data_IF_108027591031
#
_entry.id   IF_108027591031
#
_cell.length_a   1.000
_cell.length_b   1.000
_cell.length_c   1.000
_cell.angle_alpha   90.00
_cell.angle_beta   90.00
_cell.angle_gamma   90.00
#
_symmetry.space_group_name_H-M   'P 1'
#
loop_
_entity.id
_entity.type
_entity.pdbx_description
1 polymer ?
#
# COMPACT_ATOMS: atom_id res chain seq x y z
N UNK A 1 -52.09 20.02 30.26
CA UNK A 1 -51.38 19.25 31.47
C UNK A 1 -52.43 18.04 31.88
N UNK A 2 -52.06 16.55 31.87
CA UNK A 2 -52.25 15.95 34.06
C UNK A 2 -50.68 15.79 33.88
N UNK A 3 -50.59 16.29 35.54
CA UNK A 3 -49.50 15.54 36.31
C UNK A 3 -49.63 14.11 36.90
N UNK A 4 -48.93 13.34 36.60
CA UNK A 4 -49.29 12.06 37.56
C UNK A 4 -48.10 11.96 38.49
N UNK A 5 -48.46 12.15 39.60
CA UNK A 5 -47.39 11.61 40.81
C UNK A 5 -48.17 10.99 41.52
N UNK A 6 -47.19 9.43 41.77
CA UNK A 6 -47.28 9.02 43.26
C UNK A 6 -46.11 7.99 42.71
N UNK A 7 -45.68 8.04 44.31
CA UNK A 7 -43.94 7.65 44.96
C UNK A 7 -44.41 6.78 45.76
N UNK A 8 -43.97 5.28 45.70
CA UNK A 8 -43.46 4.94 47.20
C UNK A 8 -44.03 2.96 46.65
N UNK A 9 -43.44 2.13 47.92
CA UNK A 9 -42.11 2.10 47.96
C UNK A 9 -41.44 0.76 48.16
N UNK A 10 -40.75 -0.01 47.02
CA UNK A 10 -41.06 -1.28 47.82
C UNK A 10 -39.75 -2.01 48.37
N UNK A 11 -40.14 -2.38 49.41
CA UNK A 11 -39.26 -2.81 50.31
C UNK A 11 -38.20 -3.43 50.24
N UNK A 12 -36.98 -3.25 50.58
CA UNK A 12 -35.87 -3.99 51.40
C UNK A 12 -35.93 -5.00 51.76
N UNK A 13 -35.75 -6.36 51.52
CA UNK A 13 -35.38 -7.47 51.98
C UNK A 13 -33.76 -7.51 51.96
N UNK A 14 -33.27 -7.49 53.08
CA UNK A 14 -31.56 -8.16 53.11
C UNK A 14 -31.52 -9.46 53.55
N UNK A 15 -30.81 -10.28 52.92
CA UNK A 15 -30.06 -11.13 54.17
C UNK A 15 -29.44 -12.38 52.81
N UNK A 16 -28.63 -12.74 52.77
CA UNK A 16 -27.97 -13.98 52.46
C UNK A 16 -27.06 -14.40 51.29
N UNK A 17 -26.05 -14.25 50.78
CA UNK A 17 -25.40 -15.20 50.80
C UNK A 17 -23.96 -14.71 50.57
N UNK A 18 -22.99 -15.44 51.30
CA UNK A 18 -21.58 -15.42 50.93
C UNK A 18 -21.45 -16.14 49.87
N UNK A 19 -21.02 -15.71 48.44
CA UNK A 19 -20.54 -16.00 47.05
C UNK A 19 -19.29 -15.47 47.04
N UNK A 20 -18.12 -16.42 47.69
CA UNK A 20 -16.66 -16.20 47.21
C UNK A 20 -16.34 -15.23 46.30
N UNK A 21 -15.45 -14.22 46.04
CA UNK A 21 -15.06 -13.81 45.44
C UNK A 21 -13.30 -14.65 45.50
N UNK A 22 -13.77 -15.71 44.59
CA UNK A 22 -13.04 -16.45 43.62
C UNK A 22 -12.83 -15.68 42.31
N UNK A 23 -12.28 -14.23 42.52
CA UNK A 23 -11.87 -14.32 41.19
C UNK A 23 -10.73 -14.92 40.51
N UNK A 24 -11.05 -15.84 39.89
CA UNK A 24 -9.94 -16.53 38.58
C UNK A 24 -10.10 -15.18 38.20
N UNK A 25 -9.41 -14.22 38.20
CA UNK A 25 -8.61 -13.49 37.00
C UNK A 25 -7.97 -14.86 35.74
N UNK A 26 -8.99 -15.34 35.40
CA UNK A 26 -8.35 -16.18 33.86
C UNK A 26 -7.57 -15.21 33.23
N UNK A 27 -6.09 -15.39 33.47
CA UNK A 27 -4.98 -14.60 32.60
C UNK A 27 -5.75 -14.89 31.14
N UNK A 28 -6.20 -13.40 30.56
CA UNK A 28 -6.49 -13.24 29.41
C UNK A 28 -5.17 -14.19 28.42
N UNK A 29 -5.27 -14.90 27.66
CA UNK A 29 -4.47 -15.28 27.38
C UNK A 29 -3.55 -14.88 26.02
N UNK A 30 -1.92 -15.21 26.50
CA UNK A 30 -1.06 -14.18 24.97
C UNK A 30 -1.55 -14.99 23.73
N UNK A 31 -2.47 -15.81 23.32
CA UNK A 31 -2.60 -16.70 22.42
C UNK A 31 -3.63 -15.43 21.72
N UNK A 32 -4.46 -14.84 22.35
CA UNK A 32 -5.14 -13.70 21.47
C UNK A 32 -4.50 -12.78 20.91
N UNK A 33 -3.44 -12.25 21.67
CA UNK A 33 -2.42 -11.03 21.02
C UNK A 33 -1.38 -11.42 19.75
N UNK A 34 -1.45 -12.27 19.86
CA UNK A 34 -0.57 -13.05 18.58
C UNK A 34 -1.40 -13.32 17.21
N UNK A 35 -2.45 -13.30 17.83
CA UNK A 35 -3.66 -13.59 16.50
C UNK A 35 -3.98 -12.24 15.80
N UNK A 36 -4.30 -11.57 16.37
CA UNK A 36 -4.86 -10.29 15.86
C UNK A 36 -3.57 -9.68 14.62
N UNK A 37 -2.47 -9.29 14.96
CA UNK A 37 -1.61 -9.17 14.16
C UNK A 37 -1.47 -9.94 12.72
N UNK A 38 -1.14 -11.34 12.47
CA UNK A 38 -1.48 -12.08 11.86
C UNK A 38 -3.19 -12.33 10.86
N UNK A 39 -4.56 -11.81 11.74
CA UNK A 39 -5.51 -11.82 11.43
C UNK A 39 -5.19 -10.23 10.20
N UNK A 40 -5.22 -9.23 10.83
CA UNK A 40 -5.10 -8.05 10.36
C UNK A 40 -3.71 -8.22 8.76
N UNK A 41 -2.72 -8.90 8.77
CA UNK A 41 -2.14 -9.33 7.52
C UNK A 41 -2.69 -10.49 6.19
N UNK A 42 -4.09 -11.29 7.10
CA UNK A 42 -4.61 -11.58 5.68
C UNK A 42 -5.97 -10.23 5.16
N UNK A 43 -5.92 -9.22 5.54
CA UNK A 43 -6.57 -8.37 5.12
C UNK A 43 -5.76 -7.49 3.92
N UNK A 44 -4.68 -7.49 3.79
CA UNK A 44 -3.47 -6.55 3.25
C UNK A 44 -3.78 -7.16 1.98
N UNK A 45 -3.43 -8.31 1.13
CA UNK A 45 -3.96 -8.56 0.01
C UNK A 45 -5.89 -7.66 -0.53
N UNK A 46 -6.89 -8.18 0.33
CA UNK A 46 -8.00 -8.03 0.02
C UNK A 46 -8.10 -6.32 -0.73
N UNK A 47 -7.38 -5.55 0.76
CA UNK A 47 -7.11 -3.89 0.63
C UNK A 47 -6.88 -3.79 -0.26
N UNK A 48 -5.15 -4.15 -0.80
CA UNK A 48 -4.96 -3.47 -1.63
C UNK A 48 -5.30 -4.01 -3.44
N UNK A 49 -6.16 -4.91 -3.81
CA UNK A 49 -7.49 -5.70 -4.71
C UNK A 49 -8.02 -4.34 -4.62
N UNK A 50 -9.03 -3.70 -3.90
CA UNK A 50 -9.88 -3.26 -3.84
C UNK A 50 -9.16 -1.95 -4.05
N UNK A 51 -7.95 -1.38 -3.70
CA UNK A 51 -7.84 0.20 -4.44
C UNK A 51 -7.63 -0.06 -5.26
N UNK A 52 -6.69 -1.02 -5.87
CA UNK A 52 -6.02 -1.27 -7.71
C UNK A 52 -7.65 -0.97 -8.03
N UNK A 53 -8.60 -1.61 -8.36
CA UNK A 53 -9.78 -1.59 -8.64
C UNK A 53 -10.36 -0.72 -9.17
N UNK A 54 -10.84 -0.14 -7.88
CA UNK A 54 -10.90 1.61 -7.65
C UNK A 54 -10.06 2.32 -8.59
N UNK A 55 -8.95 2.55 -8.26
CA UNK A 55 -8.01 3.21 -9.16
C UNK A 55 -8.37 3.05 -10.59
N UNK A 56 -8.15 1.79 -11.18
CA UNK A 56 -9.04 1.40 -12.58
C UNK A 56 -9.73 1.79 -12.74
N UNK A 57 -11.13 1.68 -11.92
CA UNK A 57 -12.67 2.24 -12.24
C UNK A 57 -12.42 4.02 -12.62
N UNK A 58 -11.31 4.78 -11.81
CA UNK A 58 -11.57 6.07 -11.87
C UNK A 58 -10.91 6.06 -13.20
N UNK A 59 -9.45 5.86 -13.45
CA UNK A 59 -8.50 5.61 -14.92
C UNK A 59 -9.60 5.12 -15.93
N UNK A 60 -10.57 4.20 -16.68
CA UNK A 60 -11.20 3.48 -17.32
C UNK A 60 -12.56 4.31 -17.25
N UNK A 61 -12.72 5.75 -16.24
CA UNK A 61 -14.47 6.01 -16.19
C UNK A 61 -15.69 4.92 -15.95
N UNK A 62 -15.57 4.14 -15.36
CA UNK A 62 -16.21 3.08 -15.65
C UNK A 62 -16.86 3.29 -14.24
N UNK A 63 -17.34 4.40 -13.64
CA UNK A 63 -18.14 4.71 -12.81
C UNK A 63 -19.74 4.17 -13.02
N UNK A 64 -20.18 4.45 -13.93
CA UNK A 64 -21.94 3.59 -14.07
C UNK A 64 -22.14 2.63 -13.20
N UNK A 65 -23.00 2.79 -12.18
CA UNK A 65 -23.57 1.51 -11.04
C UNK A 65 -23.10 0.80 -10.46
N UNK A 66 -21.55 1.42 -10.17
CA UNK A 66 -20.29 0.63 -9.42
C UNK A 66 -20.37 1.40 -8.28
N UNK A 67 -20.65 2.34 -8.07
CA UNK A 67 -20.74 3.42 -6.77
C UNK A 67 -21.03 3.12 -5.46
N UNK A 68 -22.04 2.46 -5.53
CA UNK A 68 -22.63 1.86 -4.28
C UNK A 68 -21.86 0.52 -3.65
N UNK A 69 -21.61 -0.36 -4.68
CA UNK A 69 -20.74 -1.63 -4.74
C UNK A 69 -19.50 -1.27 -4.51
N UNK A 70 -19.01 -0.08 -4.66
CA UNK A 70 -17.72 0.14 -4.29
C UNK A 70 -17.53 1.21 -2.60
N UNK A 71 -18.58 1.64 -1.91
CA UNK A 71 -19.03 1.73 -1.08
C UNK A 71 -19.18 0.51 0.03
N UNK A 72 -20.02 -0.26 -0.78
CA UNK A 72 -20.46 -1.88 0.10
C UNK A 72 -18.98 -2.40 0.21
N UNK A 73 -18.10 -2.52 -0.64
CA UNK A 73 -16.57 -3.24 0.03
C UNK A 73 -15.97 -2.82 0.57
N UNK A 74 -15.70 -1.27 0.58
CA UNK A 74 -14.91 -0.78 1.59
C UNK A 74 -15.80 -0.71 3.05
N UNK A 75 -16.98 -0.53 3.09
CA UNK A 75 -17.57 -0.80 4.46
C UNK A 75 -17.50 -2.21 4.87
N UNK A 76 -17.38 -3.73 4.02
CA UNK A 76 -17.37 -4.86 4.54
C UNK A 76 -15.45 -4.85 4.71
N UNK A 77 -14.71 -4.30 4.14
CA UNK A 77 -13.26 -4.31 4.42
C UNK A 77 -13.71 -3.29 5.90
N UNK A 78 -13.98 -2.40 6.28
CA UNK A 78 -13.68 -1.62 7.46
C UNK A 78 -14.58 -2.26 8.73
N UNK A 79 -15.55 -2.76 8.40
CA UNK A 79 -15.99 -3.94 9.57
C UNK A 79 -15.12 -4.73 10.09
N UNK A 80 -14.82 -6.22 8.90
CA UNK A 80 -13.57 -7.07 8.57
C UNK A 80 -12.19 -6.07 9.72
N UNK A 81 -11.66 -5.41 9.77
CA UNK A 81 -10.95 -4.57 10.14
C UNK A 81 -11.30 -4.19 11.70
N UNK A 82 -12.64 -3.54 11.96
CA UNK A 82 -12.88 -3.25 13.37
C UNK A 82 -13.29 -4.46 14.42
N UNK A 83 -13.94 -5.64 13.33
CA UNK A 83 -14.07 -7.17 14.49
C UNK A 83 -12.52 -7.50 15.28
N UNK A 84 -11.50 -7.14 14.50
CA UNK A 84 -10.23 -7.79 14.65
C UNK A 84 -9.71 -6.45 15.89
N UNK A 85 -9.34 -5.10 15.30
CA UNK A 85 -9.05 -4.16 16.55
C UNK A 85 -9.96 -3.36 16.61
N UNK A 86 -10.56 -2.69 18.18
CA UNK A 86 -11.19 -1.49 18.37
C UNK A 86 -10.58 -0.39 18.41
N UNK A 87 -10.15 -0.05 17.35
CA UNK A 87 -9.52 1.15 17.06
C UNK A 87 -10.19 2.39 16.82
N UNK A 88 -10.29 2.95 17.57
CA UNK A 88 -10.80 4.40 17.11
C UNK A 88 -10.83 5.26 15.74
N UNK A 89 -9.59 5.12 15.32
CA UNK A 89 -9.05 5.75 14.36
C UNK A 89 -9.66 4.80 12.83
N UNK A 90 -9.48 3.71 13.16
CA UNK A 90 -10.96 2.66 11.67
C UNK A 90 -12.24 3.12 12.08
N UNK A 91 -12.52 3.26 13.22
CA UNK A 91 -14.15 3.70 13.49
C UNK A 91 -14.39 5.11 12.82
N UNK A 92 -13.65 6.37 12.69
CA UNK A 92 -13.27 7.66 12.36
C UNK A 92 -13.56 7.16 10.92
N UNK A 93 -12.46 6.10 10.12
CA UNK A 93 -12.85 6.09 8.84
C UNK A 93 -14.28 6.10 8.35
N UNK A 94 -15.37 5.47 8.70
CA UNK A 94 -16.50 5.23 8.27
C UNK A 94 -17.16 6.22 6.87
N UNK A 95 -17.49 5.39 6.23
CA UNK A 95 -18.19 6.15 4.73
C UNK A 95 -19.62 6.13 4.78
N UNK A 96 -19.65 7.49 4.78
CA UNK A 96 -20.82 8.60 4.80
C UNK A 96 -21.50 9.43 3.48
N UNK A 97 -21.59 8.52 2.38
CA UNK A 97 -21.45 9.40 1.37
C UNK A 97 -22.86 10.06 1.50
N UNK A 98 -23.14 10.93 0.44
CA UNK A 98 -24.24 12.15 0.66
C UNK A 98 -25.42 10.94 0.18
N UNK A 99 -27.02 11.18 0.49
CA UNK A 99 -27.78 10.77 -0.55
C UNK A 99 -28.01 10.79 -1.66
N UNK A 100 -26.78 12.25 -2.26
CA UNK A 100 -27.29 12.49 -3.99
C UNK A 100 -26.14 12.61 -4.53
N UNK A 101 -24.91 11.21 -3.92
CA UNK A 101 -23.77 11.35 -4.24
C UNK A 101 -23.73 10.21 -5.91
N UNK A 102 -22.81 11.28 -6.43
CA UNK A 102 -23.25 10.24 -8.38
C UNK A 102 -21.71 9.07 -7.44
N UNK A 103 -22.04 8.65 -8.46
CA UNK A 103 -21.23 6.81 -8.53
C UNK A 103 -19.72 7.41 -8.48
N UNK A 104 -19.39 8.36 -9.53
CA UNK A 104 -17.62 8.58 -9.36
C UNK A 104 -17.42 9.32 -7.73
N UNK A 105 -18.22 10.58 -7.03
CA UNK A 105 -17.93 10.53 -6.10
C UNK A 105 -18.13 9.34 -4.91
N UNK A 106 -18.75 8.39 -5.28
CA UNK A 106 -18.70 7.36 -4.35
C UNK A 106 -17.15 6.33 -4.51
N UNK A 107 -16.99 6.34 -5.73
CA UNK A 107 -15.75 5.87 -6.09
C UNK A 107 -14.64 6.08 -5.70
N UNK A 108 -14.63 7.98 -5.46
CA UNK A 108 -13.57 8.47 -5.46
C UNK A 108 -13.62 8.92 -3.55
N UNK A 109 -14.50 8.20 -3.14
CA UNK A 109 -14.46 8.45 -1.34
C UNK A 109 -14.43 6.83 -1.08
N UNK A 110 -14.67 5.75 -1.83
CA UNK A 110 -14.38 4.31 -1.67
C UNK A 110 -13.02 4.37 -1.77
N UNK A 111 -12.08 4.95 -2.64
CA UNK A 111 -10.68 4.71 -2.74
C UNK A 111 -10.08 5.63 -1.45
N UNK A 112 -10.33 6.58 -1.40
CA UNK A 112 -9.58 7.18 -0.56
C UNK A 112 -9.60 6.38 1.25
N UNK A 113 -11.05 5.61 1.69
CA UNK A 113 -10.87 5.07 2.01
C UNK A 113 -10.16 4.17 2.30
N UNK A 114 -10.31 3.06 1.22
CA UNK A 114 -9.59 1.74 1.11
C UNK A 114 -7.97 2.26 1.05
N UNK A 115 -7.32 3.30 0.67
CA UNK A 115 -5.71 3.74 0.66
C UNK A 115 -5.51 4.09 1.98
N UNK A 116 -6.89 4.42 2.78
CA UNK A 116 -6.28 4.87 4.45
C UNK A 116 -6.41 3.73 5.23
N UNK A 117 -7.20 2.71 4.65
CA UNK A 117 -7.89 1.39 5.80
C UNK A 117 -5.91 0.60 5.30
N UNK A 118 -5.92 0.42 4.13
CA UNK A 118 -4.59 -0.17 3.54
C UNK A 118 -3.19 0.47 4.25
N UNK A 119 -3.26 1.56 4.01
CA UNK A 119 -2.03 2.75 5.27
C UNK A 119 -1.96 2.09 6.36
N UNK A 120 -3.19 2.54 7.16
CA UNK A 120 -3.37 1.34 8.49
C UNK A 120 -3.29 -0.11 9.12
N UNK A 121 -3.19 -1.17 7.98
CA UNK A 121 -2.89 -2.55 8.01
C UNK A 121 -1.37 -2.74 8.00
N UNK A 122 -1.46 -1.82 7.01
CA UNK A 122 0.92 -1.83 6.31
C UNK A 122 1.49 -1.55 7.94
N UNK A 123 0.93 -0.32 8.63
CA UNK A 123 1.55 -0.01 9.55
C UNK A 123 1.36 -0.65 10.85
N UNK A 124 0.57 -1.70 10.87
CA UNK A 124 -0.25 -2.11 12.14
C UNK A 124 0.36 -3.54 11.81
N UNK A 125 0.80 -4.43 10.68
CA UNK A 125 1.59 -5.55 10.70
C UNK A 125 3.24 -5.48 10.32
N UNK A 126 3.58 -4.24 10.00
CA UNK A 126 5.04 -3.77 9.61
C UNK A 126 5.29 -4.60 8.09
N UNK A 127 3.92 -4.86 7.63
CA UNK A 127 4.17 -5.58 5.79
C UNK A 127 4.10 -4.18 4.53
N UNK A 128 4.77 -3.37 4.86
CA UNK A 128 5.24 -2.41 4.07
C UNK A 128 5.14 -3.20 2.48
N UNK A 129 4.71 -1.97 1.41
CA UNK A 129 4.83 -2.43 -0.09
C UNK A 129 5.88 -3.30 -0.24
N UNK A 130 6.34 -4.64 -0.33
CA UNK A 130 7.26 -5.61 -0.59
C UNK A 130 7.40 -5.89 -2.34
N UNK A 131 6.18 -5.06 -3.01
CA UNK A 131 6.69 -4.91 -4.41
C UNK A 131 7.83 -4.34 -4.67
N UNK A 132 8.63 -3.49 -3.74
CA UNK A 132 10.09 -2.97 -3.51
C UNK A 132 10.90 -3.69 -3.63
N UNK A 133 10.74 -5.41 -3.52
CA UNK A 133 12.27 -6.23 -3.52
C UNK A 133 11.83 -7.11 -4.96
N UNK A 134 11.05 -7.23 -6.29
CA UNK A 134 11.55 -7.81 -6.83
C UNK A 134 13.03 -8.01 -7.61
N UNK A 135 13.68 -8.90 -6.96
CA UNK A 135 14.57 -9.43 -7.46
C UNK A 135 14.79 -9.47 -8.29
N UNK A 136 15.31 -8.70 -9.79
CA UNK A 136 15.35 -8.86 -11.17
C UNK A 136 16.54 -9.19 -11.84
N UNK A 137 16.89 -10.50 -12.06
CA UNK A 137 18.32 -10.80 -12.51
C UNK A 137 17.86 -11.06 -14.19
N UNK A 138 19.12 -9.64 -14.54
CA UNK A 138 19.19 -9.61 -15.97
C UNK A 138 20.75 -10.01 -16.49
N UNK A 139 20.36 -11.30 -17.31
CA UNK A 139 21.88 -11.72 -18.11
C UNK A 139 21.99 -10.85 -19.28
N UNK A 140 23.40 -10.25 -18.84
CA UNK A 140 23.75 -9.64 -20.21
C UNK A 140 24.66 -10.64 -20.48
N UNK A 141 24.45 -10.22 -21.64
CA UNK A 141 25.16 -11.38 -22.49
C UNK A 141 26.15 -10.56 -23.80
N UNK A 142 27.01 -9.64 -23.74
CA UNK A 142 28.21 -8.96 -24.55
C UNK A 142 28.47 -9.64 -26.01
N UNK A 143 28.16 -9.61 -27.09
CA UNK A 143 28.74 -9.97 -28.40
C UNK A 143 29.75 -8.79 -29.30
N UNK A 144 30.88 -8.71 -28.64
CA UNK A 144 31.84 -7.99 -29.59
C UNK A 144 32.59 -8.44 -30.40
N UNK A 145 32.58 -7.61 -31.16
CA UNK A 145 33.50 -8.15 -32.73
C UNK A 145 34.80 -9.03 -31.89
N UNK A 146 35.29 -9.97 -32.48
CA UNK A 146 36.51 -10.93 -31.87
C UNK A 146 36.99 -11.56 -30.78
N UNK A 147 35.75 -11.20 -29.91
CA UNK A 147 35.89 -11.40 -28.65
C UNK A 147 35.27 -12.74 -28.12
N UNK A 148 35.52 -14.07 -27.49
CA UNK A 148 34.28 -14.72 -26.59
C UNK A 148 32.88 -13.72 -26.03
N UNK A 149 31.63 -14.55 -25.98
CA UNK A 149 30.59 -13.66 -25.14
C UNK A 149 31.32 -13.74 -23.80
N UNK A 150 30.71 -12.54 -23.26
CA UNK A 150 31.09 -12.08 -21.50
C UNK A 150 29.71 -12.55 -21.59
N UNK A 151 29.79 -13.19 -20.37
CA UNK A 151 27.70 -12.99 -19.45
C UNK A 151 28.17 -12.53 -18.35
N UNK A 152 27.61 -11.39 -17.99
CA UNK A 152 27.95 -10.85 -16.92
C UNK A 152 26.91 -10.76 -16.09
N UNK A 153 26.17 -11.45 -14.84
CA UNK A 153 24.82 -11.02 -14.36
C UNK A 153 25.04 -9.88 -13.27
N UNK A 154 23.38 -9.28 -13.47
CA UNK A 154 23.27 -8.08 -12.85
C UNK A 154 22.41 -8.19 -12.02
N UNK A 155 22.33 -8.54 -10.50
CA UNK A 155 21.01 -8.02 -9.45
C UNK A 155 20.49 -6.69 -9.62
N UNK A 156 19.37 -6.62 -9.71
CA UNK A 156 19.09 -5.48 -8.99
C UNK A 156 18.11 -5.22 -8.12
N UNK A 157 17.93 -4.75 -7.46
CA UNK A 157 16.44 -4.56 -6.43
C UNK A 157 16.29 -3.18 -6.11
N UNK A 158 14.86 -3.12 -6.35
CA UNK A 158 14.36 -1.73 -6.39
C UNK A 158 13.64 -1.53 -7.31
N UNK A 159 12.41 -0.87 -6.56
CA UNK A 159 11.34 -0.97 -7.61
C UNK A 159 11.14 -0.78 -9.24
N UNK A 160 10.43 -0.78 -10.10
CA UNK A 160 10.27 -1.37 -11.45
C UNK A 160 10.56 -0.06 -12.01
N UNK A 161 9.58 1.03 -11.33
CA UNK A 161 9.85 2.32 -11.90
C UNK A 161 10.49 3.06 -11.64
N UNK A 162 11.42 2.70 -10.98
CA UNK A 162 12.63 3.72 -10.21
C UNK A 162 13.27 3.47 -11.84
N UNK A 163 14.01 4.88 -12.67
CA UNK A 163 14.28 4.56 -14.09
C UNK A 163 16.12 4.27 -13.99
N UNK A 164 16.56 3.07 -12.41
CA UNK A 164 17.31 2.44 -12.69
C UNK A 164 17.34 1.36 -13.98
N UNK A 165 16.25 1.26 -14.45
CA UNK A 165 16.51 0.14 -16.07
C UNK A 165 17.21 1.23 -17.47
N UNK A 166 16.69 2.84 -17.73
CA UNK A 166 17.22 3.33 -18.16
C UNK A 166 18.41 4.07 -17.97
N UNK A 167 19.14 3.77 -16.47
CA UNK A 167 20.32 4.20 -16.25
C UNK A 167 21.58 3.02 -16.90
N UNK A 168 20.45 2.01 -16.11
CA UNK A 168 21.85 0.39 -16.59
C UNK A 168 21.71 0.33 -18.03
N UNK A 169 20.69 0.90 -19.16
CA UNK A 169 20.75 0.98 -20.47
C UNK A 169 21.62 1.78 -21.11
N UNK A 170 21.84 2.73 -20.65
CA UNK A 170 22.54 4.23 -21.18
C UNK A 170 23.66 3.77 -20.36
N UNK A 171 23.93 3.41 -19.53
CA UNK A 171 25.89 2.95 -19.41
C UNK A 171 26.12 1.85 -20.04
N UNK A 172 25.15 0.68 -20.89
CA UNK A 172 25.54 -0.15 -21.32
C UNK A 172 25.65 0.37 -23.06
N UNK A 173 25.07 1.63 -23.10
CA UNK A 173 25.44 2.37 -25.01
C UNK A 173 26.18 2.86 -24.48
N UNK A 174 26.72 3.52 -23.31
CA UNK A 174 27.65 4.83 -23.72
C UNK A 174 28.90 3.77 -23.81
N UNK A 175 29.05 2.90 -23.45
CA UNK A 175 30.74 1.60 -23.00
C UNK A 175 31.01 1.41 -24.42
N UNK A 176 30.11 1.48 -26.01
CA UNK A 176 29.89 0.84 -27.20
C UNK A 176 30.56 2.54 -28.07
N UNK A 177 30.30 3.60 -27.46
CA UNK A 177 31.10 4.48 -28.37
C UNK A 177 32.68 4.57 -28.36
N UNK A 178 33.20 4.30 -29.39
CA UNK A 178 34.98 4.37 -29.44
C UNK A 178 34.75 5.87 -29.21
N UNK A 179 36.15 6.33 -28.44
CA UNK A 179 36.46 7.36 -28.07
C UNK A 179 37.21 7.99 -29.35
N UNK A 180 36.92 8.36 -30.31
CA UNK A 180 37.25 8.58 -31.74
C UNK A 180 37.88 10.50 -31.88
N UNK A 181 39.10 10.53 -31.02
CA UNK A 181 39.78 11.47 -30.57
C UNK A 181 41.52 11.21 -31.17
N UNK A 182 41.47 10.72 -32.23
CA UNK A 182 42.45 11.23 -32.99
C UNK A 182 42.74 12.24 -33.74
N UNK A 183 43.01 13.33 -33.16
CA UNK A 183 43.03 14.79 -33.72
C UNK A 183 44.73 15.08 -34.22
N UNK A 184 44.57 14.35 -35.18
CA UNK A 184 45.60 14.36 -36.36
C UNK A 184 46.03 16.16 -36.62
N UNK A 185 47.00 16.28 -36.21
CA UNK A 185 47.43 18.29 -36.44
C UNK A 185 47.93 18.06 -37.63
N UNK A 186 46.85 18.85 -38.54
CA UNK A 186 47.15 19.51 -40.04
C UNK A 186 48.02 20.67 -39.62
N UNK A 187 49.55 20.26 -40.61
CA UNK A 187 50.30 21.49 -40.45
C UNK A 187 50.34 22.66 -41.01
N UNK A 188 50.79 24.15 -40.81
CA UNK A 188 50.90 24.90 -41.61
C UNK A 188 52.08 25.24 -40.84
N UNK A 189 52.53 25.18 -42.69
CA UNK A 189 53.81 25.75 -42.89
C UNK A 189 54.26 27.04 -43.30
N UNK A 190 54.73 27.53 -42.36
CA UNK A 190 55.40 29.19 -42.63
C UNK A 190 55.99 29.32 -44.04
N UNK A 191 55.48 29.89 -44.66
CA UNK A 191 55.59 30.92 -46.14
C UNK A 191 55.74 32.16 -45.54
N UNK A 192 57.35 32.43 -45.50
CA UNK A 192 57.97 34.14 -45.11
C UNK A 192 57.96 35.22 -46.13
N UNK A 193 56.83 35.91 -46.51
CA UNK A 193 57.16 37.04 -46.95
C UNK A 193 58.46 37.08 -47.71
N UNK A 194 58.48 38.22 -48.98
CA UNK A 194 59.28 38.40 -49.67
C UNK A 194 59.95 39.92 -48.94
N UNK A 195 61.25 40.45 -48.94
CA UNK A 195 61.66 41.76 -49.44
C UNK A 195 62.94 41.87 -49.77
#
# INVERSE_FOLDING_TARGET
MPQFDAIMPWKSDPAGADDDPTNDDEPVTEADARSAPEALGRLIQPARALKEELQRSIEFELYAGTGDMAIQSCQGLQRSITEIVDDPYVASLALSPTANATDKEKIALALLTASQLLAYLEGRTGATDTQSNQQVRLNVTYHGPGRKPASTMFTYRGPPESGAFEAIEKMIRSADEPADGEEEADGHEEESDDE
#
